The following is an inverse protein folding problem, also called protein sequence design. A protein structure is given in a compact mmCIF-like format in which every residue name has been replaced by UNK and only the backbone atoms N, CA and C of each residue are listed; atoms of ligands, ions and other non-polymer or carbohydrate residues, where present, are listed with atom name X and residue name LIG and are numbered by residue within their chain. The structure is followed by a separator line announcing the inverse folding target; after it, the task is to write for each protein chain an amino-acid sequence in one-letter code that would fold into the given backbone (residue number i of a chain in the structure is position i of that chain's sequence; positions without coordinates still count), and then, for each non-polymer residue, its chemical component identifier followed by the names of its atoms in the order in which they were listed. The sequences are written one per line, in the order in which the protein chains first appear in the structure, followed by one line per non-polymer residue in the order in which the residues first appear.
data_IF_455654608044
#
_entry.id   IF_455654608044
#
_cell.length_a   1.000
_cell.length_b   1.000
_cell.length_c   1.000
_cell.angle_alpha   90.00
_cell.angle_beta   90.00
_cell.angle_gamma   90.00
#
_symmetry.space_group_name_H-M   'P 1'
#
loop_
_entity.id
_entity.type
_entity.pdbx_description
1 polymer ?
#
# COMPACT_ATOMS: atom_id res chain seq x y z
N UNK A 1 0.38 3.32 -5.71
CA UNK A 1 1.25 4.46 -5.39
C UNK A 1 1.07 5.04 -6.72
N UNK A 2 0.91 5.14 -7.78
CA UNK A 2 0.93 5.87 -8.96
C UNK A 2 -0.15 6.87 -9.18
N UNK A 3 -1.40 6.17 -8.47
CA UNK A 3 -2.77 7.27 -8.61
C UNK A 3 -2.53 8.12 -7.67
N UNK A 4 -1.64 7.76 -6.48
CA UNK A 4 -2.09 9.21 -5.39
C UNK A 4 -1.09 9.82 -5.61
N UNK A 5 -0.09 9.77 -6.24
CA UNK A 5 1.41 10.63 -6.81
C UNK A 5 0.58 11.36 -7.90
N UNK A 6 -0.17 11.11 -9.00
CA UNK A 6 -0.87 11.62 -9.60
C UNK A 6 -1.72 12.90 -9.70
N UNK A 7 -2.36 12.69 -8.29
CA UNK A 7 -3.45 13.33 -7.35
C UNK A 7 -2.63 14.09 -6.32
N UNK A 8 -1.13 14.17 -6.49
CA UNK A 8 -0.66 14.48 -4.90
C UNK A 8 -0.84 16.46 -5.03
N UNK A 9 -0.27 17.16 -5.96
CA UNK A 9 -0.87 18.21 -5.99
C UNK A 9 -2.27 18.94 -5.62
N UNK A 10 -3.05 18.36 -5.55
CA UNK A 10 -4.77 18.34 -5.21
C UNK A 10 -4.97 17.98 -3.82
N UNK A 11 -4.41 16.83 -3.20
CA UNK A 11 -4.13 16.53 -1.54
C UNK A 11 -3.54 17.78 -1.05
N UNK A 12 -2.52 18.18 -1.58
CA UNK A 12 -1.44 19.26 -0.87
C UNK A 12 -2.34 20.54 -0.66
N UNK A 13 -3.03 21.13 -1.75
CA UNK A 13 -3.81 22.10 -1.83
C UNK A 13 -4.80 21.99 -0.81
N UNK A 14 -5.52 20.99 -0.61
CA UNK A 14 -6.54 20.53 0.64
C UNK A 14 -5.44 20.52 1.69
N UNK A 15 -4.36 21.36 2.41
CA UNK A 15 -3.52 20.86 3.26
C UNK A 15 -3.47 19.78 4.19
N UNK A 16 -3.40 18.62 3.23
CA UNK A 16 -3.25 16.77 3.78
C UNK A 16 -1.83 16.63 3.36
N UNK A 17 -1.62 16.14 4.41
CA UNK A 17 -0.19 15.43 4.33
C UNK A 17 -0.39 14.02 4.05
N UNK A 18 0.50 13.22 3.31
CA UNK A 18 0.11 11.78 2.92
C UNK A 18 1.49 10.88 3.27
N UNK A 19 0.93 10.20 3.83
CA UNK A 19 2.12 8.90 4.48
C UNK A 19 1.84 7.43 4.04
N UNK A 20 2.92 6.65 3.56
CA UNK A 20 3.20 5.40 3.16
C UNK A 20 3.38 4.45 4.10
N UNK A 21 2.53 3.79 4.72
CA UNK A 21 2.84 2.48 5.74
C UNK A 21 2.70 1.40 4.90
N UNK A 22 3.25 0.71 5.51
CA UNK A 22 3.89 -0.49 4.76
C UNK A 22 4.24 -2.16 6.01
N UNK A 23 4.11 -2.89 5.70
CA UNK A 23 4.28 -4.10 6.71
C UNK A 23 5.24 -5.27 6.30
N UNK A 24 6.38 -5.47 6.72
CA UNK A 24 7.13 -6.14 6.13
C UNK A 24 8.85 -5.96 6.61
N UNK A 25 9.66 -6.78 5.19
CA UNK A 25 11.24 -6.54 6.05
C UNK A 25 12.07 -5.46 5.28
N UNK A 26 12.78 -4.19 5.91
CA UNK A 26 13.52 -2.78 5.69
C UNK A 26 14.31 -3.22 3.80
N UNK A 27 14.18 -4.41 3.62
CA UNK A 27 15.03 -4.79 2.59
C UNK A 27 14.14 -4.40 1.42
N UNK A 28 12.38 -5.23 1.93
CA UNK A 28 11.57 -4.61 0.31
C UNK A 28 10.93 -3.60 0.43
N UNK A 29 11.24 -3.06 1.72
CA UNK A 29 10.67 -1.38 1.67
C UNK A 29 11.48 -0.06 0.84
N UNK A 30 13.13 -1.07 0.97
CA UNK A 30 13.96 -0.12 0.35
C UNK A 30 13.46 -0.54 -1.84
N UNK A 31 13.95 -1.74 -1.62
CA UNK A 31 13.56 -1.98 -3.12
C UNK A 31 12.35 -1.61 -3.66
N UNK A 32 11.09 -1.57 -3.13
CA UNK A 32 9.94 -0.99 -3.72
C UNK A 32 9.82 0.76 -3.64
N UNK A 33 11.14 1.42 -2.62
CA UNK A 33 11.01 2.83 -3.07
C UNK A 33 12.09 2.94 -4.23
N UNK A 34 12.82 1.94 -4.35
CA UNK A 34 14.35 2.30 -5.50
C UNK A 34 12.85 2.16 -7.09
N UNK A 35 12.09 0.86 -6.75
CA UNK A 35 11.99 1.23 -8.21
C UNK A 35 10.12 2.09 -8.47
N UNK A 36 10.15 2.29 -7.37
CA UNK A 36 8.69 3.47 -7.16
C UNK A 36 8.63 5.27 -7.10
N UNK A 37 10.17 5.18 -7.06
CA UNK A 37 10.29 6.99 -6.18
C UNK A 37 9.19 7.60 -5.56
N UNK A 38 9.00 6.81 -4.75
CA UNK A 38 7.64 7.64 -3.95
C UNK A 38 8.09 8.82 -3.18
N UNK A 39 7.26 10.22 -3.57
CA UNK A 39 7.41 11.31 -2.93
C UNK A 39 7.49 11.17 -1.14
N UNK A 40 6.17 10.19 -0.32
CA UNK A 40 5.78 10.18 0.26
C UNK A 40 6.74 9.88 0.93
N UNK A 41 6.55 10.00 2.71
CA UNK A 41 7.17 9.56 4.04
C UNK A 41 7.16 8.07 3.88
N UNK A 42 7.68 7.04 3.94
CA UNK A 42 7.45 5.61 3.95
C UNK A 42 8.00 5.18 5.47
N UNK A 43 6.66 4.55 6.12
CA UNK A 43 7.18 4.08 7.61
C UNK A 43 6.93 2.69 7.33
N UNK A 44 7.96 1.59 7.71
CA UNK A 44 7.66 0.45 8.39
C UNK A 44 6.96 0.02 9.27
N UNK A 45 5.90 -1.02 9.28
CA UNK A 45 5.35 -1.19 10.70
C UNK A 45 5.73 -3.03 10.44
N UNK A 46 6.61 -3.38 11.19
CA UNK A 46 6.93 -5.00 10.83
C UNK A 46 5.90 -6.11 11.48
N UNK A 47 5.59 -5.36 12.84
CA UNK A 47 4.66 -5.74 14.10
C UNK A 47 3.59 -6.10 13.39
N UNK A 48 2.77 -5.15 12.92
CA UNK A 48 1.59 -4.53 11.89
C UNK A 48 0.63 -3.82 13.08
N UNK A 49 1.21 -3.38 13.92
CA UNK A 49 0.83 -2.26 15.49
C UNK A 49 -0.29 -1.37 14.56
N UNK A 50 0.18 -0.83 13.79
CA UNK A 50 -0.77 0.24 13.10
C UNK A 50 -1.95 -0.81 12.17
N UNK A 51 -1.68 -1.39 11.48
CA UNK A 51 -2.90 -2.28 11.03
C UNK A 51 -3.71 -2.35 11.87
N UNK A 52 -3.63 -3.09 13.00
CA UNK A 52 -4.52 -3.39 14.07
C UNK A 52 -4.88 -2.39 14.61
N UNK A 53 -4.27 -1.60 15.03
CA UNK A 53 -4.99 -0.20 15.81
C UNK A 53 -6.03 0.62 14.84
N UNK A 54 -6.19 0.54 13.30
CA UNK A 54 -6.62 1.06 12.21
C UNK A 54 -7.95 -0.09 12.23
N UNK A 55 -7.65 -1.76 12.37
CA UNK A 55 -8.75 -2.82 12.56
C UNK A 55 -8.47 -3.36 10.58
N UNK A 56 -6.90 -2.37 9.91
CA UNK A 56 -6.72 -3.53 8.95
C UNK A 56 -6.30 -4.45 8.47
N UNK A 57 -7.52 -5.62 8.86
CA UNK A 57 -6.89 -7.13 8.91
C UNK A 57 -6.62 -7.58 7.90
N UNK A 58 -6.06 -8.41 7.57
CA UNK A 58 -5.95 -9.23 6.24
C UNK A 58 -7.05 -9.96 6.01
N UNK A 59 -8.04 -9.95 5.28
CA UNK A 59 -8.90 -11.05 4.45
C UNK A 59 -8.58 -11.71 3.33
N UNK A 60 -7.69 -13.10 4.11
CA UNK A 60 -7.67 -13.99 3.35
C UNK A 60 -8.46 -14.53 1.82
N UNK A 61 -9.26 -14.64 2.58
CA UNK A 61 -10.53 -15.09 1.95
C UNK A 61 -11.39 -13.66 1.14
N UNK A 62 -11.38 -12.82 1.16
CA UNK A 62 -11.26 -11.70 0.33
C UNK A 62 -10.31 -11.70 -1.05
N UNK A 63 -9.17 -11.39 -0.68
CA UNK A 63 -7.90 -11.66 -1.55
C UNK A 63 -7.56 -12.69 -2.42
N UNK A 64 -8.22 -14.07 -1.78
CA UNK A 64 -8.30 -15.42 -2.38
C UNK A 64 -9.22 -16.18 -3.03
N UNK A 65 -10.41 -15.21 -2.81
CA UNK A 65 -11.59 -15.88 -3.33
C UNK A 65 -12.03 -16.28 -4.45
N UNK A 66 -12.62 -17.49 -4.94
CA UNK A 66 -12.54 -18.31 -6.41
C UNK A 66 -12.90 -17.39 -7.52
N UNK A 67 -13.51 -16.07 -7.09
CA UNK A 67 -14.27 -15.35 -8.01
C UNK A 67 -12.74 -14.50 -8.37
N UNK A 68 -11.93 -14.02 -7.46
CA UNK A 68 -11.22 -13.33 -7.87
C UNK A 68 -9.76 -14.10 -8.52
N UNK A 69 -9.57 -15.20 -7.83
CA UNK A 69 -8.76 -16.34 -8.53
C UNK A 69 -9.24 -16.39 -10.15
N UNK A 70 -10.42 -17.09 -10.21
CA UNK A 70 -11.20 -16.63 -11.91
C UNK A 70 -10.98 -15.82 -12.73
N UNK A 71 -10.73 -14.18 -12.01
CA UNK A 71 -10.83 -13.43 -12.62
C UNK A 71 -9.00 -12.93 -12.94
N UNK A 72 -8.47 -13.54 -12.12
CA UNK A 72 -6.91 -13.15 -12.04
C UNK A 72 -6.56 -14.33 -13.77
N UNK A 73 -6.86 -15.61 -13.35
CA UNK A 73 -6.50 -16.72 -14.69
C UNK A 73 -6.93 -15.84 -15.81
N UNK A 74 -8.11 -15.19 -16.02
CA UNK A 74 -8.06 -14.30 -17.34
C UNK A 74 -7.33 -13.12 -18.03
N UNK A 75 -6.71 -12.71 -16.86
CA UNK A 75 -5.72 -11.39 -16.76
C UNK A 75 -4.50 -11.70 -17.13
N UNK A 76 -4.27 -12.88 -17.33
CA UNK A 76 -2.84 -13.63 -18.35
C UNK A 76 -2.93 -14.34 -19.63
#
# INVERSE_FOLDING_TARGET
MAQVVSHHAQIQATNTDVVTISFGTPYWAHVWLQETQSPFPFLVDPERAAYRAYGLEASVFRSWSPANLWYYSKAV
#
